data_IF_053478589641
#
_entry.id   IF_053478589641
#
_cell.length_a   1.000
_cell.length_b   1.000
_cell.length_c   1.000
_cell.angle_alpha   90.00
_cell.angle_beta   90.00
_cell.angle_gamma   90.00
#
_symmetry.space_group_name_H-M   'P 1'
#
loop_
_entity.id
_entity.type
_entity.pdbx_description
1 polymer ?
#
# COMPACT_ATOMS: atom_id res chain seq x y z
N UNK A 1 6.05 -7.65 -6.62
CA UNK A 1 5.35 -6.65 -5.68
C UNK A 1 6.06 -6.02 -5.43
N UNK A 2 5.93 -4.55 -5.83
CA UNK A 2 6.52 -3.52 -4.87
C UNK A 2 6.06 -3.26 -3.88
N UNK A 3 6.83 -1.97 -3.01
CA UNK A 3 6.55 -1.76 -1.69
C UNK A 3 5.89 -0.36 -1.81
N UNK A 4 6.27 0.18 -2.93
CA UNK A 4 5.54 1.61 -3.20
C UNK A 4 3.64 0.75 -3.76
N UNK A 5 3.92 -0.17 -4.39
CA UNK A 5 2.35 -0.84 -4.40
C UNK A 5 1.81 -1.40 -3.23
N UNK A 6 2.66 -1.30 -2.09
CA UNK A 6 1.95 -2.18 -0.91
C UNK A 6 1.59 -0.74 0.02
N UNK A 7 2.35 0.17 -0.47
CA UNK A 7 1.82 1.33 0.64
C UNK A 7 1.14 1.92 0.46
N UNK A 8 0.68 2.47 -1.36
CA UNK A 8 -1.03 2.50 -1.53
C UNK A 8 -1.81 1.77 -1.39
N UNK A 9 -1.61 0.62 -1.45
CA UNK A 9 -2.84 -0.36 -0.63
C UNK A 9 -3.40 0.00 0.03
N UNK A 10 -2.51 -0.08 1.70
CA UNK A 10 -2.54 0.47 2.97
C UNK A 10 -3.16 1.85 3.02
N UNK A 11 -2.62 2.65 2.15
CA UNK A 11 -3.66 4.13 2.38
C UNK A 11 -4.87 4.31 2.04
N UNK A 12 -4.67 3.49 0.92
CA UNK A 12 -6.89 3.05 0.02
C UNK A 12 -7.39 2.34 1.37
N UNK A 13 -6.85 1.53 2.15
CA UNK A 13 -7.43 0.40 2.76
C UNK A 13 -8.18 0.99 4.26
N UNK A 14 -6.38 2.12 4.50
CA UNK A 14 -6.36 3.41 6.30
C UNK A 14 -7.64 4.37 5.77
N UNK A 15 -7.74 5.23 4.48
CA UNK A 15 -8.49 5.71 4.55
C UNK A 15 -10.09 5.58 3.47
N UNK A 16 -9.82 4.71 3.02
CA UNK A 16 -11.28 4.28 2.79
C UNK A 16 -11.65 5.26 1.14
N UNK A 17 -10.23 5.59 0.97
CA UNK A 17 -10.38 6.31 -0.45
C UNK A 17 -9.25 6.71 -1.18
N UNK A 18 -9.40 6.49 -2.51
CA UNK A 18 -8.20 6.57 -3.78
C UNK A 18 -7.58 8.10 -3.35
N UNK A 19 -8.55 8.81 -3.21
CA UNK A 19 -8.21 10.74 -3.75
C UNK A 19 -7.34 11.05 -1.79
N UNK A 20 -7.45 10.41 -0.78
CA UNK A 20 -7.08 10.37 0.61
C UNK A 20 -5.74 10.53 0.47
N UNK A 21 -6.33 9.07 -0.17
CA UNK A 21 -4.66 7.96 -0.46
C UNK A 21 -3.37 8.95 -1.07
N UNK A 22 -4.25 9.29 -2.04
CA UNK A 22 -3.07 10.11 -2.98
C UNK A 22 -2.07 11.69 -1.97
N UNK A 23 -3.18 12.17 -1.58
CA UNK A 23 -3.06 13.27 -1.03
C UNK A 23 -1.65 12.81 0.11
N UNK A 24 -2.11 11.71 0.85
CA UNK A 24 -1.59 12.08 1.87
C UNK A 24 0.50 11.42 1.24
N UNK A 25 -0.09 10.35 0.13
CA UNK A 25 1.32 10.26 -0.67
C UNK A 25 1.88 10.71 -1.54
N UNK A 26 1.31 12.09 -1.51
CA UNK A 26 1.69 13.03 -2.56
C UNK A 26 1.61 12.80 -3.82
N UNK A 27 0.92 11.60 -4.35
CA UNK A 27 0.80 11.85 -5.55
C UNK A 27 -0.91 11.61 -6.33
N UNK A 28 -1.11 11.40 -7.60
CA UNK A 28 -2.10 11.59 -7.99
C UNK A 28 -3.28 10.44 -7.37
N UNK A 29 -4.42 10.84 -7.65
CA UNK A 29 -5.56 9.61 -7.45
C UNK A 29 -5.19 8.55 -8.43
N UNK A 30 -5.10 8.86 -9.80
CA UNK A 30 -4.79 7.82 -11.18
C UNK A 30 -3.16 6.95 -10.67
N UNK A 31 -2.52 7.38 -9.83
CA UNK A 31 -1.30 6.91 -9.59
C UNK A 31 -1.24 6.05 -8.56
N UNK A 32 -1.77 5.87 -7.71
CA UNK A 32 -2.45 5.07 -6.40
C UNK A 32 -3.54 4.17 -7.40
N UNK A 33 -4.22 4.30 -7.57
CA UNK A 33 -5.51 3.65 -8.90
C UNK A 33 -4.41 2.51 -9.48
N UNK A 34 -3.52 3.17 -10.30
CA UNK A 34 -2.64 2.35 -11.17
C UNK A 34 -1.95 1.14 -10.18
N UNK A 35 -1.09 2.12 -9.20
CA UNK A 35 -0.35 0.61 -8.07
C UNK A 35 -1.63 -0.33 -7.33
N UNK A 36 -2.36 0.10 -7.01
CA UNK A 36 -3.56 -1.13 -6.53
C UNK A 36 -3.74 -1.99 -7.38
N UNK A 37 -4.02 -1.16 -8.89
CA UNK A 37 -4.46 -2.62 -10.08
C UNK A 37 -3.11 -3.22 -10.25
N UNK A 38 -2.16 -2.93 -10.05
CA UNK A 38 -1.28 -3.69 -10.49
C UNK A 38 -0.66 -4.67 -9.87
N UNK A 39 -0.72 -4.53 -8.57
CA UNK A 39 -0.68 -5.47 -7.20
C UNK A 39 -1.97 -6.35 -7.63
N UNK A 40 -2.85 -5.72 -7.38
CA UNK A 40 -4.13 -6.99 -7.76
C UNK A 40 -3.80 -7.90 -9.25
N UNK A 41 -3.36 -7.38 -9.89
CA UNK A 41 -2.81 -8.03 -11.45
C UNK A 41 -1.67 -9.06 -10.97
N UNK A 42 -0.87 -8.39 -10.20
CA UNK A 42 0.41 -9.62 -9.66
C UNK A 42 0.31 -10.22 -9.34
N UNK A 43 -0.65 -10.27 -7.82
CA UNK A 43 -1.13 -11.16 -7.11
C UNK A 43 -2.46 -11.99 -7.74
N UNK A 44 -2.80 -12.12 -8.92
CA UNK A 44 -4.01 -12.64 -8.91
C UNK A 44 -5.45 -12.70 -8.55
N UNK A 45 -5.33 -11.58 -7.43
CA UNK A 45 -6.95 -11.53 -6.72
C UNK A 45 -7.48 -10.26 -6.54
N UNK A 46 -8.59 -9.87 -6.64
CA UNK A 46 -8.69 -8.52 -6.11
C UNK A 46 -8.86 -8.30 -4.73
N UNK A 47 -8.20 -7.02 -4.53
CA UNK A 47 -8.10 -6.33 -2.83
C UNK A 47 -8.94 -5.90 -2.34
N UNK A 48 -10.11 -5.06 -3.38
CA UNK A 48 -10.90 -4.08 -3.15
C UNK A 48 -12.22 -4.59 -3.46
N UNK A 49 -12.90 -4.51 -3.32
CA UNK A 49 -14.36 -5.02 -2.96
C UNK A 49 -14.95 -4.03 -4.09
N UNK A 50 -15.24 -3.92 -5.23
CA UNK A 50 -16.04 -2.79 -6.09
C UNK A 50 -16.85 -3.47 -6.28
N UNK A 51 -17.76 -4.25 -5.88
CA UNK A 51 -19.40 -4.86 -5.86
C UNK A 51 -20.31 -3.92 -5.19
N UNK A 52 -19.77 -2.99 -3.98
CA UNK A 52 -20.84 -2.22 -3.32
C UNK A 52 -20.59 -1.21 -3.16
N UNK A 53 -21.32 -0.01 -3.07
CA UNK A 53 -21.31 1.67 -2.76
C UNK A 53 -20.14 1.79 -2.22
N UNK A 54 -20.11 1.06 -0.45
CA UNK A 54 -19.35 1.35 0.28
C UNK A 54 -18.00 0.58 0.00
N UNK A 55 -16.84 1.66 0.49
CA UNK A 55 -15.80 0.92 0.09
C UNK A 55 -15.70 0.12 1.31
N UNK A 56 -14.95 -1.23 0.46
CA UNK A 56 -14.83 -2.58 1.47
C UNK A 56 -13.17 -3.33 0.98
N UNK A 57 -12.94 -3.94 1.53
CA UNK A 57 -11.70 -4.96 1.11
C UNK A 57 -12.42 -6.58 0.94
N UNK A 58 -11.50 -7.10 0.01
CA UNK A 58 -11.62 -8.33 -0.42
C UNK A 58 -11.41 -9.39 1.08
N UNK A 59 -12.02 -10.57 0.93
CA UNK A 59 -10.81 -11.53 1.85
C UNK A 59 -9.32 -11.32 2.06
N UNK A 60 -8.92 -11.39 0.43
CA UNK A 60 -7.64 -11.03 0.10
C UNK A 60 -6.97 -10.08 0.78
N UNK A 61 -7.91 -9.01 0.13
CA UNK A 61 -7.20 -7.57 0.85
C UNK A 61 -7.22 -7.27 2.57
N UNK A 62 -8.37 -8.21 3.17
CA UNK A 62 -8.10 -7.97 4.81
C UNK A 62 -6.75 -8.57 5.18
N UNK A 63 -6.19 -10.17 4.27
CA UNK A 63 -4.85 -10.52 4.88
C UNK A 63 -3.77 -9.75 4.71
N UNK A 64 -3.57 -8.81 3.05
CA UNK A 64 -2.77 -8.16 2.55
C UNK A 64 -2.74 -7.12 4.09
N UNK A 65 -3.84 -6.45 4.30
CA UNK A 65 -4.09 -4.99 5.21
C UNK A 65 -3.11 -5.45 6.43
N UNK A 66 -3.34 -6.94 7.35
CA UNK A 66 -3.19 -7.45 7.80
C UNK A 66 -1.42 -7.99 8.17
N UNK A 67 -1.22 -7.93 6.99
CA UNK A 67 0.25 -8.45 6.96
C UNK A 67 1.23 -7.34 6.18
N UNK A 68 0.86 -6.38 5.70
CA UNK A 68 1.74 -6.01 4.91
C UNK A 68 2.82 -4.85 5.58
N UNK A 69 1.93 -4.27 6.60
CA UNK A 69 2.75 -3.39 7.88
C UNK A 69 3.64 -3.75 8.25
N UNK A 70 3.82 -5.41 8.26
CA UNK A 70 5.27 -5.58 9.04
C UNK A 70 6.14 -5.41 7.91
N UNK A 71 5.72 -5.84 6.49
CA UNK A 71 6.71 -6.05 5.44
C UNK A 71 7.61 -4.30 5.38
N UNK A 72 6.65 -3.62 5.35
CA UNK A 72 6.88 -2.34 5.55
C UNK A 72 7.84 -1.72 6.81
N UNK A 73 7.70 -2.21 7.73
CA UNK A 73 8.38 -1.59 9.20
C UNK A 73 9.70 -2.56 8.78
N UNK A 74 9.80 -3.78 8.17
CA UNK A 74 11.15 -4.18 7.96
C UNK A 74 12.02 -3.77 6.76
N UNK A 75 11.36 -2.93 6.01
CA UNK A 75 11.90 -2.72 4.92
C UNK A 75 12.46 -0.97 5.48
N UNK A 76 11.67 0.13 6.40
CA UNK A 76 12.07 0.42 7.00
C UNK A 76 13.29 0.92 7.74
N UNK A 77 13.18 -0.30 8.82
CA UNK A 77 14.00 -0.23 9.60
C UNK A 77 15.32 -0.90 8.58
N UNK A 78 15.57 -1.66 7.89
CA UNK A 78 16.83 -2.22 6.65
C UNK A 78 17.30 -0.56 6.33
N UNK A 79 16.42 0.08 5.91
CA UNK A 79 16.46 1.73 5.43
C UNK A 79 17.65 2.53 6.46
N UNK A 80 17.11 2.21 7.67
CA UNK A 80 17.12 3.40 9.01
C UNK A 80 18.82 2.80 9.09
N UNK A 81 19.13 1.43 9.25
CA UNK A 81 20.00 0.70 9.57
C UNK A 81 21.22 1.54 8.66
N UNK A 82 21.06 1.55 7.21
CA UNK A 82 22.10 2.20 6.46
C UNK A 82 22.04 3.57 6.57
N UNK A 83 21.02 4.40 7.02
CA UNK A 83 21.07 6.08 7.46
C UNK A 83 22.13 6.46 8.37
N UNK A 84 21.79 5.62 9.79
CA UNK A 84 22.99 5.52 10.95
C UNK A 84 23.76 5.26 10.50
N UNK A 85 24.67 4.57 9.85
CA UNK A 85 25.88 4.25 9.39
C UNK A 85 26.22 5.29 8.45
N UNK A 86 25.82 5.97 7.38
CA UNK A 86 26.10 6.61 6.65
C UNK A 86 26.33 8.32 7.77
N UNK A 87 25.50 8.60 8.62
CA UNK A 87 25.44 9.76 9.30
C UNK A 87 26.68 9.53 10.05
N UNK A 88 27.19 8.57 10.84
CA UNK A 88 28.66 8.18 11.56
C UNK A 88 29.48 8.86 10.85
N UNK A 89 29.62 8.54 9.37
CA UNK A 89 30.83 8.54 8.26
C UNK A 89 30.94 10.07 8.19
#
# INVERSE_FOLDING_TARGET
MELEQLRAFLEVARTKSFTAAGRNLFVSHSTVSRAVSSLEAELGVSLIDRTNRVFGLTEAGKRLSDRAPELLSLADAVADAFKSRTDEA
#
